data_IF_500296681385
#
_entry.id   IF_500296681385
#
_cell.length_a   1.000
_cell.length_b   1.000
_cell.length_c   1.000
_cell.angle_alpha   90.00
_cell.angle_beta   90.00
_cell.angle_gamma   90.00
#
_symmetry.space_group_name_H-M   'P 1'
#
loop_
_entity.id
_entity.type
_entity.pdbx_description
1 polymer ?
#
# COMPACT_ATOMS: atom_id res chain seq x y z
N UNK A 1 -4.20 -45.38 -19.16
CA UNK A 1 -4.69 -43.99 -20.65
C UNK A 1 -5.71 -43.07 -20.30
N UNK A 2 -5.84 -41.81 -20.27
CA UNK A 2 -7.17 -40.99 -20.22
C UNK A 2 -7.52 -40.71 -18.77
N UNK A 3 -6.61 -39.81 -17.96
CA UNK A 3 -7.64 -38.53 -17.59
C UNK A 3 -6.48 -37.58 -16.95
N UNK A 4 -6.30 -36.94 -17.98
CA UNK A 4 -5.87 -35.41 -17.90
C UNK A 4 -6.31 -34.41 -19.08
N UNK A 5 -7.47 -33.57 -18.81
CA UNK A 5 -7.94 -32.51 -19.44
C UNK A 5 -8.75 -31.86 -18.93
N UNK A 6 -9.76 -32.20 -17.88
CA UNK A 6 -10.44 -31.16 -17.52
C UNK A 6 -9.95 -30.18 -16.34
N UNK A 7 -8.84 -30.03 -15.74
CA UNK A 7 -8.41 -29.28 -14.74
C UNK A 7 -7.61 -27.56 -15.48
N UNK A 8 -7.30 -28.10 -16.65
CA UNK A 8 -6.33 -26.66 -17.65
C UNK A 8 -7.39 -25.48 -17.84
N UNK A 9 -8.69 -25.63 -18.26
CA UNK A 9 -9.98 -25.06 -18.91
C UNK A 9 -10.31 -23.96 -17.77
N UNK A 10 -10.28 -23.80 -16.70
CA UNK A 10 -10.98 -23.19 -15.13
C UNK A 10 -9.58 -22.46 -15.07
N UNK A 11 -8.13 -21.98 -14.58
CA UNK A 11 -7.46 -21.40 -14.93
C UNK A 11 -7.56 -20.54 -16.38
N UNK A 12 -7.16 -20.90 -17.08
CA UNK A 12 -7.38 -20.08 -18.27
C UNK A 12 -8.61 -18.92 -18.23
N UNK A 13 -9.48 -19.27 -17.88
CA UNK A 13 -10.74 -17.93 -17.45
C UNK A 13 -10.20 -16.54 -17.17
N UNK A 14 -9.63 -17.24 -15.22
CA UNK A 14 -9.26 -16.02 -14.36
C UNK A 14 -7.80 -15.45 -14.90
N UNK A 15 -6.85 -16.33 -15.70
CA UNK A 15 -5.55 -15.53 -16.29
C UNK A 15 -6.15 -14.64 -17.39
N UNK A 16 -7.32 -15.21 -17.96
CA UNK A 16 -7.78 -14.06 -19.51
C UNK A 16 -8.58 -12.91 -18.65
N UNK A 17 -9.16 -13.33 -17.64
CA UNK A 17 -9.67 -12.14 -16.69
C UNK A 17 -8.87 -10.61 -16.43
N UNK A 18 -7.43 -11.51 -15.57
CA UNK A 18 -6.18 -10.99 -15.17
C UNK A 18 -5.21 -9.57 -16.32
N UNK A 19 -5.43 -10.76 -17.48
CA UNK A 19 -4.79 -10.52 -18.44
C UNK A 19 -5.49 -9.20 -19.24
N UNK A 20 -7.25 -8.94 -19.29
CA UNK A 20 -8.08 -8.12 -19.74
C UNK A 20 -7.85 -6.80 -18.57
N UNK A 21 -7.72 -7.04 -17.58
CA UNK A 21 -7.65 -5.92 -16.30
C UNK A 21 -6.17 -5.34 -16.77
N UNK A 22 -5.44 -5.97 -16.66
CA UNK A 22 -3.69 -5.76 -17.52
C UNK A 22 -3.96 -4.52 -18.52
N UNK A 23 -4.59 -4.85 -19.76
CA UNK A 23 -5.11 -4.31 -20.68
C UNK A 23 -5.36 -2.97 -20.77
N UNK A 24 -6.81 -2.84 -19.57
CA UNK A 24 -7.52 -1.85 -18.90
C UNK A 24 -6.45 -0.98 -18.65
N UNK A 25 -5.68 -1.52 -17.50
CA UNK A 25 -4.65 -0.13 -17.31
C UNK A 25 -3.41 0.16 -18.09
N UNK A 26 -2.96 -0.73 -18.88
CA UNK A 26 -2.00 0.13 -19.99
C UNK A 26 -2.69 0.93 -21.00
N UNK A 27 -3.92 1.08 -21.46
CA UNK A 27 -4.47 1.63 -22.17
C UNK A 27 -4.45 3.17 -21.53
N UNK A 28 -5.27 3.01 -19.94
CA UNK A 28 -5.45 4.54 -19.40
C UNK A 28 -3.81 5.04 -19.04
N UNK A 29 -2.70 4.13 -19.53
CA UNK A 29 -1.49 4.91 -18.69
C UNK A 29 -0.87 5.71 -20.73
N UNK A 30 -1.14 4.63 -21.43
CA UNK A 30 -1.09 5.20 -22.80
C UNK A 30 -1.12 6.92 -23.42
N UNK A 31 -2.63 6.96 -22.49
CA UNK A 31 -3.45 8.32 -23.02
C UNK A 31 -2.33 10.00 -21.89
N UNK A 32 -1.99 9.69 -20.91
CA UNK A 32 -0.65 10.38 -20.16
C UNK A 32 0.67 10.35 -20.79
N UNK A 33 0.57 9.31 -21.20
CA UNK A 33 1.85 9.79 -22.21
C UNK A 33 1.78 10.54 -23.62
N UNK A 34 0.91 10.41 -23.91
CA UNK A 34 1.06 11.12 -25.30
C UNK A 34 0.81 12.62 -24.97
N UNK A 35 -0.11 13.04 -24.01
CA UNK A 35 -0.23 14.26 -23.65
C UNK A 35 1.45 14.96 -22.77
N UNK A 36 2.03 14.16 -22.42
CA UNK A 36 3.70 14.31 -21.78
C UNK A 36 4.07 14.35 -23.25
N UNK A 37 4.35 13.45 -24.56
CA UNK A 37 5.46 13.69 -25.04
C UNK A 37 5.02 15.14 -26.53
N UNK A 38 3.34 15.20 -26.34
CA UNK A 38 3.28 16.68 -27.40
C UNK A 38 3.20 17.76 -26.34
N UNK A 39 3.98 18.15 -25.20
CA UNK A 39 4.33 19.03 -24.14
C UNK A 39 5.86 19.08 -24.39
N UNK A 40 6.47 18.07 -25.11
CA UNK A 40 8.03 17.74 -24.59
C UNK A 40 8.53 18.37 -25.98
N UNK A 41 7.84 17.86 -27.19
CA UNK A 41 7.63 18.45 -28.22
C UNK A 41 7.64 20.46 -28.71
N UNK A 42 7.02 20.89 -27.60
CA UNK A 42 6.68 22.30 -27.99
C UNK A 42 8.14 22.71 -27.04
N UNK A 43 8.58 22.14 -26.66
CA UNK A 43 9.78 22.81 -25.68
C UNK A 43 11.23 22.56 -26.62
N UNK A 44 11.09 21.56 -27.50
CA UNK A 44 12.23 21.36 -28.70
C UNK A 44 13.11 22.76 -29.24
N UNK A 45 12.19 23.65 -29.64
CA UNK A 45 12.00 24.42 -30.88
C UNK A 45 13.38 26.07 -30.37
N UNK A 46 14.02 25.99 -29.09
CA UNK A 46 15.09 26.75 -29.15
C UNK A 46 16.61 26.33 -28.99
N UNK A 47 17.21 26.38 -30.69
CA UNK A 47 18.59 26.70 -31.03
C UNK A 47 19.83 26.16 -29.89
N UNK A 48 20.41 25.06 -30.41
CA UNK A 48 21.58 24.96 -30.69
C UNK A 48 23.13 25.32 -29.96
N UNK A 49 24.17 24.87 -30.14
CA UNK A 49 25.29 24.21 -28.56
C UNK A 49 26.14 25.08 -28.47
N UNK A 50 26.32 25.40 -27.21
CA UNK A 50 28.12 25.29 -27.23
C UNK A 50 28.74 23.97 -26.60
N UNK A 51 30.16 23.80 -26.19
CA UNK A 51 30.44 22.37 -26.15
C UNK A 51 31.68 22.95 -24.97
N UNK A 52 32.07 22.43 -23.89
CA UNK A 52 32.81 21.97 -23.18
C UNK A 52 32.73 20.75 -21.93
N UNK A 53 34.13 19.93 -22.56
CA UNK A 53 34.95 19.36 -21.92
C UNK A 53 34.53 18.18 -21.25
N UNK A 54 34.80 16.79 -21.37
CA UNK A 54 34.85 15.37 -20.19
C UNK A 54 35.41 15.61 -19.42
N UNK A 55 34.95 15.49 -18.12
CA UNK A 55 36.02 15.61 -16.67
C UNK A 55 36.16 13.99 -16.77
N UNK A 56 37.27 13.75 -15.60
CA UNK A 56 37.96 12.39 -15.76
C UNK A 56 37.65 11.84 -14.59
N UNK A 57 37.79 10.15 -14.41
CA UNK A 57 37.20 9.46 -13.88
C UNK A 57 37.61 9.21 -12.26
N UNK A 58 36.16 9.57 -11.63
CA UNK A 58 36.46 9.72 -10.40
C UNK A 58 37.11 8.67 -9.21
N UNK A 59 37.96 8.84 -9.08
CA UNK A 59 39.23 7.99 -8.04
C UNK A 59 37.52 7.94 -6.55
N UNK A 60 38.16 6.52 -5.97
CA UNK A 60 37.91 5.98 -4.68
C UNK A 60 37.93 6.70 -3.90
N UNK A 61 37.46 8.04 -3.40
CA UNK A 61 37.75 8.47 -1.98
C UNK A 61 36.86 8.15 -0.90
N UNK A 62 36.76 7.20 -0.16
CA UNK A 62 36.10 6.89 1.45
C UNK A 62 34.75 7.72 1.63
N UNK A 63 33.77 6.84 1.28
CA UNK A 63 32.35 7.18 1.97
C UNK A 63 32.89 8.23 3.28
N UNK A 64 33.29 8.91 3.66
CA UNK A 64 33.19 9.47 4.80
C UNK A 64 32.07 10.12 5.00
N UNK A 65 30.93 10.13 5.99
CA UNK A 65 29.42 10.72 6.22
C UNK A 65 29.69 11.43 7.12
N UNK A 66 29.45 12.73 6.32
CA UNK A 66 29.06 14.14 6.76
C UNK A 66 28.37 13.73 8.14
N UNK A 67 28.84 14.30 8.92
CA UNK A 67 28.32 14.15 10.02
C UNK A 67 27.32 15.73 10.35
N UNK A 68 27.86 16.11 10.14
CA UNK A 68 27.49 17.95 10.42
C UNK A 68 26.22 18.13 8.80
N UNK A 69 26.59 17.33 7.81
CA UNK A 69 25.26 16.83 6.81
C UNK A 69 24.00 16.33 7.17
N UNK A 70 24.77 15.22 7.80
CA UNK A 70 23.41 14.43 8.19
C UNK A 70 22.84 15.11 9.41
N UNK A 71 23.64 15.70 10.38
CA UNK A 71 22.94 16.60 11.45
C UNK A 71 22.69 17.61 11.27
N UNK A 72 22.34 17.97 9.61
CA UNK A 72 21.59 19.63 9.05
C UNK A 72 20.36 19.13 8.49
N UNK A 73 20.69 17.69 8.29
CA UNK A 73 19.37 16.87 7.51
C UNK A 73 18.69 16.64 8.42
N UNK A 74 18.97 15.96 9.51
CA UNK A 74 18.28 15.45 10.66
C UNK A 74 17.71 17.30 10.88
N UNK A 75 18.17 18.18 11.05
CA UNK A 75 17.67 19.38 11.61
C UNK A 75 16.78 20.35 10.86
N UNK A 76 17.10 19.92 9.51
CA UNK A 76 16.00 20.56 8.29
C UNK A 76 14.65 19.81 8.38
N UNK A 77 13.95 20.15 9.58
CA UNK A 77 12.59 19.85 9.06
C UNK A 77 11.82 18.83 8.98
N UNK A 78 12.59 17.43 9.81
CA UNK A 78 12.04 16.34 10.27
C UNK A 78 10.95 16.87 11.74
N UNK A 79 10.11 18.23 11.40
CA UNK A 79 9.23 17.72 12.46
C UNK A 79 8.27 17.12 11.67
N UNK A 80 8.19 15.87 12.40
CA UNK A 80 6.64 15.22 12.07
C UNK A 80 6.06 15.94 12.52
N UNK A 81 4.95 16.72 11.77
CA UNK A 81 4.07 17.18 11.94
C UNK A 81 3.39 16.65 11.79
N UNK A 82 2.50 15.88 12.39
CA UNK A 82 1.14 15.04 12.26
C UNK A 82 1.37 15.56 10.99
N UNK A 83 0.78 14.96 9.30
CA UNK A 83 0.24 15.34 8.78
C UNK A 83 -1.10 15.27 8.89
N UNK A 84 -1.85 16.72 9.17
CA UNK A 84 -3.21 16.90 9.01
C UNK A 84 -3.99 16.30 7.63
N UNK A 85 -3.27 16.27 6.69
CA UNK A 85 -3.43 15.80 5.60
C UNK A 85 -3.86 14.48 5.39
N UNK A 86 -4.82 14.01 4.95
CA UNK A 86 -5.36 12.33 4.69
C UNK A 86 -4.73 12.27 3.29
N UNK A 87 -4.08 11.34 2.77
CA UNK A 87 -3.90 11.22 1.60
C UNK A 87 -4.88 10.74 0.61
N UNK A 88 -5.89 10.54 1.12
CA UNK A 88 -7.41 10.45 0.21
C UNK A 88 -7.77 11.42 0.30
N UNK A 89 -7.01 12.67 0.74
CA UNK A 89 -7.76 14.55 -0.15
C UNK A 89 -6.96 14.93 -1.21
N UNK A 90 -5.96 13.94 -1.35
CA UNK A 90 -4.42 14.42 -2.50
C UNK A 90 -4.74 13.54 -3.72
N UNK A 91 -4.28 14.68 -4.93
CA UNK A 91 -4.76 13.48 -5.95
C UNK A 91 -3.23 12.15 -5.92
N UNK A 92 -3.63 11.29 -6.73
CA UNK A 92 -3.06 9.73 -6.89
C UNK A 92 -1.39 10.43 -7.23
N UNK A 93 -0.17 9.85 -6.03
CA UNK A 93 0.87 10.22 -6.56
C UNK A 93 1.34 8.98 -6.09
N UNK A 94 2.87 8.29 -6.70
CA UNK A 94 3.55 7.26 -6.27
C UNK A 94 4.68 7.70 -5.85
N UNK A 95 5.27 8.87 -5.50
CA UNK A 95 6.41 9.51 -4.81
C UNK A 95 5.79 10.57 -3.90
N UNK A 96 4.74 11.24 -3.82
CA UNK A 96 4.68 11.98 -2.60
C UNK A 96 4.39 11.12 -1.01
N UNK A 97 4.87 11.77 -0.16
CA UNK A 97 5.04 11.21 1.16
C UNK A 97 4.69 12.01 1.97
N UNK A 98 3.48 11.77 2.76
CA UNK A 98 3.14 12.90 3.74
C UNK A 98 2.88 11.80 5.11
N UNK A 99 3.72 11.24 5.42
CA UNK A 99 3.49 10.32 6.71
C UNK A 99 2.95 10.19 7.39
N UNK A 100 1.83 9.74 8.19
CA UNK A 100 1.25 9.94 9.67
C UNK A 100 1.69 8.65 10.75
N UNK A 101 2.80 8.86 11.07
CA UNK A 101 3.21 8.01 12.40
C UNK A 101 2.86 7.53 13.41
N UNK A 102 2.08 8.29 14.15
CA UNK A 102 0.94 8.06 14.70
C UNK A 102 0.09 6.80 14.47
N UNK A 103 -0.38 7.25 13.36
CA UNK A 103 -1.43 6.28 12.59
C UNK A 103 -0.79 5.38 12.17
N UNK A 104 0.35 5.14 11.64
CA UNK A 104 1.12 3.90 11.24
C UNK A 104 1.29 3.33 12.16
N UNK A 105 1.84 3.91 13.27
CA UNK A 105 1.66 2.63 14.69
C UNK A 105 0.76 1.96 15.25
N UNK A 106 -0.56 2.65 15.27
CA UNK A 106 -1.82 1.80 15.20
C UNK A 106 -1.88 0.72 14.75
N UNK A 107 -1.23 0.76 13.18
CA UNK A 107 -2.07 0.29 12.05
C UNK A 107 -0.79 -0.97 12.66
N UNK A 108 0.38 -0.65 12.68
CA UNK A 108 1.37 -1.54 13.24
C UNK A 108 0.69 -2.66 14.31
N UNK A 109 -0.04 -2.06 15.38
CA UNK A 109 -0.39 -2.71 16.69
C UNK A 109 -1.24 -3.21 16.44
N UNK A 110 -2.12 -2.92 15.66
CA UNK A 110 -3.39 -3.59 14.96
C UNK A 110 -2.53 -4.86 14.37
N UNK A 111 -1.92 -4.88 13.46
CA UNK A 111 -0.99 -5.85 12.66
C UNK A 111 -0.40 -7.32 13.08
N UNK A 112 0.24 -6.83 14.28
CA UNK A 112 0.66 -7.57 15.51
C UNK A 112 0.03 -8.23 16.18
N UNK A 113 -0.88 -7.48 16.83
CA UNK A 113 -2.15 -7.80 17.47
C UNK A 113 -3.15 -8.96 16.47
N UNK A 114 -3.38 -8.73 15.00
CA UNK A 114 -3.59 -10.08 14.51
C UNK A 114 -2.84 -11.01 13.78
N UNK A 115 -2.11 -11.20 13.86
CA UNK A 115 -0.58 -11.63 13.73
C UNK A 115 -0.65 -13.04 14.73
N UNK A 116 0.11 -12.46 16.14
CA UNK A 116 -0.14 -13.59 17.33
C UNK A 116 -1.94 -14.28 17.26
N UNK A 117 -2.95 -13.52 17.22
CA UNK A 117 -4.55 -14.10 16.88
C UNK A 117 -4.25 -15.45 15.81
N UNK A 118 -3.83 -15.07 14.76
CA UNK A 118 -3.28 -16.06 13.46
C UNK A 118 -2.67 -17.01 13.79
N UNK A 119 -1.44 -16.59 14.66
CA UNK A 119 -0.68 -18.23 14.96
C UNK A 119 -1.38 -18.66 16.26
N UNK A 120 -2.27 -17.94 17.29
CA UNK A 120 -3.25 -19.23 17.73
C UNK A 120 -3.92 -19.86 17.19
N UNK A 121 -5.00 -19.41 15.87
CA UNK A 121 -5.73 -20.29 15.34
C UNK A 121 -4.81 -21.14 14.51
N UNK A 122 -3.12 -21.02 13.85
CA UNK A 122 -3.26 -21.89 13.29
C UNK A 122 -2.38 -22.98 13.97
N UNK A 123 -1.80 -22.86 15.14
CA UNK A 123 -1.95 -23.76 16.32
C UNK A 123 -2.84 -24.80 16.69
N UNK A 124 -3.68 -24.27 16.18
CA UNK A 124 -5.24 -25.01 16.62
C UNK A 124 -5.33 -26.02 14.93
N UNK A 125 -5.35 -25.61 13.93
CA UNK A 125 -5.13 -26.54 12.83
C UNK A 125 -4.72 -27.87 13.44
N UNK A 126 -4.91 -28.54 11.90
CA UNK A 126 -4.49 -30.05 11.97
C UNK A 126 -2.93 -29.92 11.19
N UNK A 127 -2.09 -30.87 11.19
CA UNK A 127 -0.69 -30.59 10.93
C UNK A 127 -0.70 -30.70 9.52
N UNK A 128 -1.72 -31.04 8.30
CA UNK A 128 -2.08 -31.16 7.08
C UNK A 128 -2.19 -29.99 6.58
N UNK A 129 -3.17 -29.14 7.30
CA UNK A 129 -3.11 -27.52 6.99
C UNK A 129 -1.69 -26.91 6.90
N UNK A 130 -1.25 -26.55 7.87
CA UNK A 130 0.27 -26.02 8.02
C UNK A 130 1.57 -26.34 7.67
N UNK A 131 1.28 -27.57 7.67
CA UNK A 131 2.41 -28.46 7.42
C UNK A 131 3.76 -28.33 8.60
N UNK A 132 3.18 -28.15 9.76
CA UNK A 132 3.85 -27.95 11.31
C UNK A 132 3.39 -29.65 11.79
N UNK A 133 5.49 -29.73 12.03
CA UNK A 133 5.32 -30.85 12.68
C UNK A 133 4.91 -30.99 14.44
N UNK A 134 3.84 -31.18 15.21
CA UNK A 134 3.45 -30.69 16.61
C UNK A 134 4.66 -31.41 17.38
N UNK A 135 4.78 -32.52 17.15
CA UNK A 135 5.48 -33.71 17.85
C UNK A 135 7.24 -33.13 18.30
N UNK A 136 7.69 -32.42 16.85
CA UNK A 136 8.86 -31.81 17.38
C UNK A 136 8.36 -30.90 18.05
N UNK A 137 7.66 -29.84 17.91
CA UNK A 137 7.47 -28.72 18.69
C UNK A 137 7.29 -29.20 20.62
N UNK A 138 6.57 -30.20 20.41
CA UNK A 138 6.49 -30.88 22.13
C UNK A 138 7.82 -31.04 22.45
N UNK A 139 8.79 -31.65 21.89
CA UNK A 139 10.01 -31.99 22.32
C UNK A 139 11.35 -31.01 21.88
N UNK A 140 11.26 -30.11 21.87
CA UNK A 140 12.50 -29.11 21.48
C UNK A 140 11.74 -27.74 22.07
N UNK A 141 12.61 -27.25 23.02
CA UNK A 141 12.14 -25.69 23.21
C UNK A 141 12.31 -24.57 21.99
N UNK A 142 11.54 -23.61 22.06
CA UNK A 142 10.96 -23.01 21.05
C UNK A 142 12.53 -22.09 20.46
N UNK A 143 13.08 -21.61 21.58
CA UNK A 143 14.53 -20.60 20.87
C UNK A 143 16.00 -21.41 20.43
N UNK A 144 15.09 -22.58 21.01
CA UNK A 144 16.24 -23.73 20.10
C UNK A 144 16.31 -24.32 18.67
N UNK A 145 14.84 -24.36 18.75
CA UNK A 145 14.16 -24.38 17.01
C UNK A 145 14.42 -23.28 16.11
N UNK A 146 13.98 -22.30 16.93
CA UNK A 146 14.21 -20.60 16.13
C UNK A 146 15.48 -20.54 15.85
N UNK A 147 16.57 -20.24 16.18
CA UNK A 147 18.29 -20.23 16.10
C UNK A 147 18.50 -21.46 14.97
N UNK A 148 18.08 -23.16 15.25
CA UNK A 148 18.23 -23.85 13.94
C UNK A 148 17.70 -23.57 13.34
N UNK A 149 16.79 -23.09 12.51
CA UNK A 149 15.86 -22.92 11.71
C UNK A 149 16.30 -21.76 10.88
N UNK A 150 16.72 -20.55 11.73
CA UNK A 150 17.37 -19.28 10.92
C UNK A 150 18.52 -19.59 10.64
N UNK A 151 19.17 -20.85 10.97
CA UNK A 151 20.82 -20.92 10.98
C UNK A 151 20.81 -21.89 9.57
N UNK A 152 19.74 -22.80 9.56
CA UNK A 152 19.82 -23.03 8.03
C UNK A 152 19.80 -22.26 7.04
N UNK A 153 19.64 -21.20 6.75
CA UNK A 153 19.12 -20.10 5.76
C UNK A 153 17.39 -20.87 5.24
N UNK A 154 17.11 -19.79 4.08
CA UNK A 154 15.95 -20.06 3.37
C UNK A 154 16.05 -21.31 2.89
N UNK A 155 14.74 -22.19 2.50
CA UNK A 155 14.51 -22.85 2.02
C UNK A 155 12.85 -23.24 0.63
N UNK A 156 13.43 -23.56 -0.14
CA UNK A 156 12.05 -23.57 -0.62
C UNK A 156 10.66 -24.42 0.01
N UNK A 157 9.66 -24.09 0.60
CA UNK A 157 8.81 -24.64 1.22
C UNK A 157 8.13 -25.98 0.30
N UNK A 158 6.89 -26.51 1.11
CA UNK A 158 6.03 -27.37 0.73
C UNK A 158 4.49 -26.84 0.97
N UNK A 159 4.35 -25.63 1.40
CA UNK A 159 3.26 -25.67 1.84
C UNK A 159 2.04 -25.59 0.90
N UNK A 160 0.90 -25.20 1.15
CA UNK A 160 -0.38 -25.46 0.57
C UNK A 160 -0.32 -24.41 -0.31
N UNK A 161 -1.22 -24.33 -1.17
CA UNK A 161 -0.66 -23.32 -2.68
C UNK A 161 -1.85 -22.51 -2.17
N UNK A 162 -2.92 -22.62 -1.23
CA UNK A 162 -3.48 -21.18 -1.10
C UNK A 162 -2.69 -20.54 0.03
N UNK A 163 -1.97 -20.92 1.02
CA UNK A 163 -1.07 -20.26 1.49
C UNK A 163 -0.02 -19.28 0.57
N UNK A 164 0.87 -19.45 -0.07
CA UNK A 164 1.64 -19.16 -0.58
C UNK A 164 1.25 -17.89 -2.04
N UNK A 165 0.11 -18.53 -2.13
CA UNK A 165 -0.47 -17.64 -3.76
C UNK A 165 -1.49 -16.92 -3.55
N UNK A 166 -1.97 -16.89 -2.14
CA UNK A 166 -3.62 -16.09 -2.07
C UNK A 166 -3.19 -15.72 -0.74
N UNK A 167 -3.13 -16.28 0.29
CA UNK A 167 -3.08 -15.69 1.87
C UNK A 167 -2.14 -14.77 1.95
N UNK A 168 -0.76 -15.57 1.63
CA UNK A 168 0.48 -14.29 1.65
C UNK A 168 0.43 -13.23 1.23
N UNK A 169 0.46 -13.46 -0.41
CA UNK A 169 0.20 -11.96 -1.05
C UNK A 169 -1.01 -11.52 -0.50
N UNK A 170 -2.01 -11.60 -0.40
CA UNK A 170 -2.92 -10.74 0.51
C UNK A 170 -2.63 -10.31 1.94
N UNK A 171 -2.15 -10.92 2.69
CA UNK A 171 -1.24 -10.21 4.18
C UNK A 171 -0.28 -9.62 3.40
N UNK A 172 0.16 -9.61 2.92
CA UNK A 172 1.26 -8.58 2.13
C UNK A 172 0.72 -7.61 1.53
N UNK A 173 -0.20 -7.66 0.52
CA UNK A 173 -1.11 -6.32 0.67
C UNK A 173 -1.57 -5.86 1.46
N UNK A 174 -2.48 -6.44 3.15
CA UNK A 174 -2.54 -5.51 4.00
C UNK A 174 -1.82 -4.81 4.53
N UNK A 175 -0.19 -5.32 5.01
CA UNK A 175 0.70 -4.57 5.62
C UNK A 175 1.38 -3.47 4.44
N UNK A 176 1.35 -3.62 3.24
CA UNK A 176 1.50 -2.33 2.64
C UNK A 176 0.43 -1.49 2.56
N UNK A 177 -0.83 -1.62 2.81
CA UNK A 177 -1.80 -0.74 3.36
C UNK A 177 -1.77 -0.06 4.47
N UNK A 178 -1.35 -0.92 5.20
CA UNK A 178 -0.92 -0.01 6.73
C UNK A 178 0.01 0.82 6.91
N UNK A 179 1.08 0.95 5.60
CA UNK A 179 1.59 2.20 5.32
C UNK A 179 1.13 2.97 4.36
N UNK A 180 0.26 2.54 3.14
CA UNK A 180 0.24 3.01 2.28
C UNK A 180 -0.77 4.20 2.28
N UNK A 181 -2.25 3.60 3.05
CA UNK A 181 -2.83 4.33 3.70
C UNK A 181 -3.01 5.92 4.71
N UNK A 182 -1.66 5.64 4.98
CA UNK A 182 -1.13 6.97 5.94
C UNK A 182 -0.46 7.55 5.83
N UNK A 183 0.01 7.50 4.46
CA UNK A 183 0.60 9.17 3.66
C UNK A 183 1.78 8.79 3.08
N UNK A 184 2.34 7.30 3.44
CA UNK A 184 3.52 6.88 2.88
C UNK A 184 3.45 6.36 1.27
N UNK A 185 5.00 7.02 0.51
CA UNK A 185 4.73 6.78 -0.73
C UNK A 185 4.76 5.13 -0.94
N UNK A 186 5.27 4.58 -2.78
CA UNK A 186 5.09 3.86 -3.05
C UNK A 186 6.20 2.40 -2.36
N UNK A 187 7.62 3.45 -2.30
CA UNK A 187 9.07 2.62 -1.82
C UNK A 187 8.79 2.28 -0.70
N UNK A 188 8.50 3.56 -0.10
CA UNK A 188 8.40 2.90 1.67
C UNK A 188 7.34 2.05 1.82
N UNK A 189 5.94 2.44 1.62
CA UNK A 189 5.19 1.32 1.90
C UNK A 189 5.26 0.25 1.82
N UNK A 190 6.58 -0.56 0.36
CA UNK A 190 7.03 -1.71 0.10
C UNK A 190 8.01 -1.89 0.98
N UNK A 191 8.76 -1.23 1.22
CA UNK A 191 9.67 -1.56 2.75
C UNK A 191 9.12 -2.00 4.08
N UNK A 192 7.69 -0.98 4.12
CA UNK A 192 7.02 -1.30 5.16
C UNK A 192 6.55 -2.64 5.23
N UNK A 193 5.74 -2.86 4.47
CA UNK A 193 5.16 -4.40 3.96
C UNK A 193 6.35 -5.54 4.29
N UNK A 194 7.26 -5.53 3.00
CA UNK A 194 8.82 -6.45 3.05
C UNK A 194 9.27 -6.29 4.77
N UNK A 195 9.26 -5.66 5.20
CA UNK A 195 9.58 -5.71 6.95
C UNK A 195 8.58 -6.51 7.62
N UNK A 196 7.57 -6.40 7.41
CA UNK A 196 6.64 -7.16 8.98
C UNK A 196 6.30 -8.22 7.70
N UNK A 197 6.34 -8.88 6.51
CA UNK A 197 6.69 -10.04 6.13
C UNK A 197 7.37 -10.64 6.37
N UNK A 198 8.94 -10.57 6.24
CA UNK A 198 10.08 -10.88 6.78
C UNK A 198 10.68 -11.11 8.21
N UNK A 199 10.43 -9.92 8.86
CA UNK A 199 11.02 -9.85 10.06
C UNK A 199 10.37 -10.24 10.82
N UNK A 200 8.82 -9.85 11.02
CA UNK A 200 7.72 -10.25 12.34
C UNK A 200 6.95 -11.69 11.83
N UNK A 201 7.10 -11.75 10.36
CA UNK A 201 6.23 -13.42 10.12
C UNK A 201 7.35 -14.65 9.66
N UNK A 202 7.86 -14.67 8.71
CA UNK A 202 8.63 -15.52 8.31
C UNK A 202 10.02 -15.92 9.29
N UNK A 203 11.31 -14.22 9.77
CA UNK A 203 11.80 -15.00 10.37
C UNK A 203 11.60 -15.03 12.15
N UNK A 204 10.63 -14.54 12.13
CA UNK A 204 9.87 -14.21 13.57
C UNK A 204 9.31 -15.35 14.10
N UNK A 205 7.85 -15.19 13.79
CA UNK A 205 6.76 -16.76 13.93
C UNK A 205 7.08 -17.49 13.97
N UNK A 206 7.23 -17.87 11.75
CA UNK A 206 7.10 -19.21 11.35
C UNK A 206 8.43 -19.73 11.88
N UNK A 207 9.68 -19.01 11.57
CA UNK A 207 10.64 -19.26 11.85
C UNK A 207 11.02 -20.52 13.32
N UNK A 208 10.34 -20.00 14.35
CA UNK A 208 9.72 -20.99 15.13
C UNK A 208 9.16 -22.30 15.34
N UNK A 209 8.88 -22.48 14.13
CA UNK A 209 8.10 -23.53 13.22
C UNK A 209 8.18 -24.15 12.67
N UNK A 210 9.01 -23.77 11.55
CA UNK A 210 9.71 -24.13 10.16
C UNK A 210 10.85 -23.16 10.10
N UNK A 211 11.50 -24.04 8.32
CA UNK A 211 12.75 -23.55 8.54
C UNK A 211 12.02 -22.12 7.11
N UNK A 212 12.73 -20.93 7.29
CA UNK A 212 11.85 -19.49 6.58
C UNK A 212 11.99 -20.00 5.29
N UNK A 213 10.86 -19.72 4.43
CA UNK A 213 10.72 -19.86 2.99
C UNK A 213 11.42 -18.56 2.13
N UNK A 214 12.13 -19.67 1.31
CA UNK A 214 12.65 -18.12 -0.37
C UNK A 214 11.38 -17.73 -0.80
N UNK A 215 10.46 -18.86 -0.75
CA UNK A 215 8.97 -17.96 -1.69
C UNK A 215 8.42 -17.24 -1.26
N UNK A 216 8.19 -16.85 0.58
CA UNK A 216 7.60 -16.18 0.89
C UNK A 216 7.99 -14.82 0.90
N UNK A 217 9.75 -14.71 1.07
CA UNK A 217 10.73 -13.86 1.13
C UNK A 217 10.62 -12.67 -0.01
N UNK A 218 10.08 -13.45 -1.41
CA UNK A 218 9.81 -12.86 -2.52
C UNK A 218 8.43 -12.20 -2.88
N UNK A 219 7.75 -13.07 -2.58
CA UNK A 219 6.34 -13.26 -3.20
C UNK A 219 5.41 -12.83 -2.38
N UNK A 220 5.25 -12.92 -1.36
CA UNK A 220 4.40 -12.30 -0.16
C UNK A 220 4.81 -10.66 -0.50
N UNK A 221 6.25 -9.81 -0.23
CA UNK A 221 6.25 -8.58 -0.23
C UNK A 221 6.36 -7.94 -1.42
N UNK A 222 6.54 -8.43 -2.89
CA UNK A 222 6.53 -8.23 -3.99
C UNK A 222 5.12 -8.33 -4.59
N UNK A 223 4.61 -9.31 -4.64
CA UNK A 223 3.13 -9.66 -4.70
C UNK A 223 2.19 -8.69 -3.71
N UNK A 224 2.24 -8.66 -2.64
CA UNK A 224 1.55 -7.71 -1.58
C UNK A 224 1.65 -6.33 -2.00
N UNK A 225 3.05 -5.74 -2.33
CA UNK A 225 2.55 -4.37 -2.89
C UNK A 225 2.16 -4.31 -3.87
N UNK A 226 2.10 -4.75 -5.12
CA UNK A 226 1.36 -5.09 -6.31
C UNK A 226 -0.07 -4.79 -5.74
N UNK A 227 -0.89 -5.87 -5.05
CA UNK A 227 -1.97 -5.77 -4.78
C UNK A 227 -2.45 -5.05 -4.32
N UNK A 228 -1.52 -4.12 -3.40
CA UNK A 228 -1.82 -3.57 -2.04
C UNK A 228 -2.05 -2.30 -3.14
N UNK A 229 -1.07 -1.77 -3.85
CA UNK A 229 -1.27 -0.45 -4.87
C UNK A 229 -2.50 -0.61 -5.56
N UNK A 230 -3.33 -1.71 -5.75
CA UNK A 230 -4.49 -1.78 -5.88
C UNK A 230 -5.46 -1.68 -5.50
N UNK A 231 -5.76 -2.20 -4.14
CA UNK A 231 -6.22 -2.18 -2.95
C UNK A 231 -6.50 -0.08 -2.51
N UNK A 232 -4.88 -0.07 -2.83
CA UNK A 232 -5.25 1.53 -2.17
C UNK A 232 -5.91 2.40 -3.45
N UNK A 233 -5.89 2.10 -4.82
CA UNK A 233 -6.91 2.78 -6.16
C UNK A 233 -7.77 2.74 -5.32
N UNK A 234 -8.35 1.14 -5.87
CA UNK A 234 -9.68 1.13 -5.55
C UNK A 234 -10.12 1.96 -4.37
N UNK A 235 -9.66 1.54 -2.97
CA UNK A 235 -9.75 2.65 -1.79
C UNK A 235 -10.16 3.72 -2.05
N UNK A 236 -9.41 4.70 -2.96
CA UNK A 236 -9.36 5.87 -3.26
C UNK A 236 -10.50 5.83 -3.92
N UNK A 237 -11.25 5.40 -4.98
CA UNK A 237 -12.13 5.42 -5.33
C UNK A 237 -13.38 5.57 -4.32
N UNK A 238 -13.63 4.56 -3.61
CA UNK A 238 -14.51 4.28 -2.50
C UNK A 238 -14.59 5.49 -1.60
N UNK A 239 -13.69 5.84 -1.00
CA UNK A 239 -13.57 7.09 -0.34
C UNK A 239 -13.92 8.29 -0.96
N UNK A 240 -13.73 8.51 -2.27
CA UNK A 240 -14.09 9.44 -3.02
C UNK A 240 -15.65 9.44 -3.44
N UNK A 241 -16.10 8.71 -3.54
CA UNK A 241 -17.54 8.15 -3.52
C UNK A 241 -18.45 7.91 -2.15
N UNK A 242 -18.17 8.73 -1.11
CA UNK A 242 -18.56 8.42 0.10
C UNK A 242 -18.62 6.86 0.08
N UNK A 243 -17.90 5.84 0.52
CA UNK A 243 -18.05 4.89 0.74
C UNK A 243 -18.74 3.67 0.42
N UNK A 244 -19.18 4.27 -1.29
CA UNK A 244 -20.53 3.82 -2.13
C UNK A 244 -19.28 2.94 -3.19
N UNK A 245 -20.01 2.07 -3.73
CA UNK A 245 -19.29 1.21 -4.90
C UNK A 245 -20.64 0.49 -5.75
N UNK A 246 -20.72 1.14 -6.88
CA UNK A 246 -21.44 0.79 -7.67
C UNK A 246 -22.78 1.65 -7.23
N UNK A 247 -22.66 2.73 -6.54
CA UNK A 247 -23.73 2.85 -6.01
C UNK A 247 -24.17 2.87 -4.31
N UNK A 248 -23.90 1.45 -4.64
CA UNK A 248 -24.41 0.75 -3.23
C UNK A 248 -23.75 1.04 -1.94
N UNK A 249 -24.08 1.77 -0.70
CA UNK A 249 -22.81 1.97 0.30
C UNK A 249 -22.74 0.23 1.15
N UNK A 250 -23.45 -0.31 1.15
CA UNK A 250 -22.84 -1.53 1.94
C UNK A 250 -21.80 -2.33 0.92
N UNK A 251 -22.00 -2.15 0.00
CA UNK A 251 -21.27 -2.77 -0.69
C UNK A 251 -19.60 -2.09 -0.83
N UNK A 252 -19.56 -0.51 -0.87
CA UNK A 252 -18.51 -0.22 -0.72
C UNK A 252 -17.91 0.19 0.57
N UNK A 253 -18.97 -0.30 1.68
CA UNK A 253 -18.17 -0.37 3.15
C UNK A 253 -17.33 -2.45 3.41
N UNK A 254 -18.22 -3.02 2.92
CA UNK A 254 -17.55 -4.72 2.77
C UNK A 254 -16.34 -4.19 1.92
N UNK A 255 -16.11 -4.19 0.90
CA UNK A 255 -14.78 -4.20 0.28
C UNK A 255 -13.95 -3.18 0.75
N UNK A 256 -14.46 -1.93 1.55
CA UNK A 256 -13.36 -1.10 1.70
C UNK A 256 -12.69 -1.71 3.10
N UNK A 257 -13.69 -2.56 3.99
CA UNK A 257 -12.94 -3.67 4.84
C UNK A 257 -12.05 -4.67 4.45
N UNK A 258 -11.88 -5.45 3.57
CA UNK A 258 -11.21 -6.55 2.80
C UNK A 258 -10.07 -5.83 2.09
N UNK A 259 -10.01 -4.72 1.82
CA UNK A 259 -8.83 -4.42 1.29
C UNK A 259 -7.52 -3.55 1.90
N UNK A 260 -8.60 -2.81 2.85
CA UNK A 260 -7.51 -2.32 4.07
C UNK A 260 -8.34 -2.04 5.51
N UNK A 261 -8.23 -4.00 5.72
CA UNK A 261 -8.96 -4.45 7.30
C UNK A 261 -8.10 -3.39 8.38
N UNK A 262 -6.87 -3.34 8.21
CA UNK A 262 -6.67 -2.80 9.71
C UNK A 262 -6.71 -1.65 9.63
N UNK A 263 -6.68 -0.57 8.53
CA UNK A 263 -7.58 1.16 8.90
C UNK A 263 -8.59 1.27 9.09
N UNK A 264 -9.67 0.34 8.91
CA UNK A 264 -11.36 0.03 8.79
C UNK A 264 -11.29 -0.74 10.12
N UNK A 265 -10.21 -1.91 11.09
CA UNK A 265 -10.97 -2.41 12.34
C UNK A 265 -9.96 -0.50 12.97
N UNK A 266 -8.71 0.08 13.01
CA UNK A 266 -8.76 1.25 13.61
C UNK A 266 -9.55 2.27 13.54
N UNK A 267 -10.36 2.58 12.35
CA UNK A 267 -11.77 3.23 11.94
C UNK A 267 -12.80 2.59 13.20
N UNK A 268 -13.49 1.53 13.56
CA UNK A 268 -13.85 1.16 14.49
C UNK A 268 -13.89 1.95 15.91
N UNK A 269 -12.18 1.87 16.24
CA UNK A 269 -12.11 2.27 17.75
C UNK A 269 -11.54 3.81 17.89
N UNK A 270 -10.93 4.03 16.68
CA UNK A 270 -10.22 5.44 16.68
C UNK A 270 -10.90 6.68 16.20
N UNK A 271 -11.71 6.35 15.17
CA UNK A 271 -12.13 6.77 14.30
C UNK A 271 -11.73 6.82 12.87
N UNK A 272 -12.34 7.16 11.70
CA UNK A 272 -11.55 7.01 10.44
C UNK A 272 -11.64 8.59 9.89
N UNK A 273 -10.69 9.27 9.38
CA UNK A 273 -10.62 10.46 8.71
C UNK A 273 -11.60 10.40 7.40
N UNK A 274 -10.99 9.47 6.49
CA UNK A 274 -12.00 9.34 5.39
C UNK A 274 -13.30 9.02 5.43
N UNK A 275 -13.75 8.85 6.76
CA UNK A 275 -15.41 9.21 7.05
C UNK A 275 -16.08 9.97 7.63
N UNK A 276 -15.26 11.07 7.82
CA UNK A 276 -15.68 12.36 8.68
C UNK A 276 -16.31 13.26 7.74
N UNK A 277 -15.83 13.04 6.81
CA UNK A 277 -16.02 13.84 5.12
C UNK A 277 -17.47 14.08 4.98
N UNK A 278 -18.17 12.24 4.68
CA UNK A 278 -19.39 12.27 5.07
C UNK A 278 -20.30 13.24 5.36
N UNK A 279 -20.17 12.99 6.42
CA UNK A 279 -21.26 13.63 7.70
C UNK A 279 -21.19 14.92 7.55
N UNK A 280 -19.97 16.19 6.80
CA UNK A 280 -19.33 17.47 6.02
C UNK A 280 -20.15 18.12 4.81
N UNK A 281 -20.53 17.30 4.51
CA UNK A 281 -21.27 17.86 2.73
C UNK A 281 -22.52 18.21 2.68
N UNK A 282 -22.36 19.52 3.76
CA UNK A 282 -23.67 20.16 3.68
C UNK A 282 -23.70 21.25 2.95
N UNK A 283 -24.65 20.90 1.77
CA UNK A 283 -24.72 21.80 1.25
C UNK A 283 -24.41 23.68 1.39
N UNK A 284 -22.91 24.35 0.62
CA UNK A 284 -22.63 25.00 1.81
C UNK A 284 -23.62 26.15 0.75
N UNK A 285 -24.04 26.87 1.32
CA UNK A 285 -24.91 28.59 0.77
C UNK A 285 -24.10 29.82 1.03
N UNK A 286 -23.38 30.16 0.13
CA UNK A 286 -22.58 31.60 -0.25
C UNK A 286 -23.36 32.63 -0.62
N UNK A 287 -23.74 33.72 0.14
CA UNK A 287 -24.65 34.98 -0.43
C UNK A 287 -23.51 35.96 -0.17
N UNK A 288 -23.54 36.55 -1.25
CA UNK A 288 -22.66 38.36 -2.05
C UNK A 288 -23.36 39.17 -2.14
N UNK A 289 -23.48 40.18 -1.36
CA UNK A 289 -24.86 41.09 -1.76
C UNK A 289 -23.93 41.92 -3.00
N UNK A 290 -24.42 43.21 -2.94
CA UNK A 290 -23.88 43.74 -4.10
C UNK A 290 -24.59 45.03 -4.65
N UNK A 291 -23.83 45.83 -4.81
CA UNK A 291 -24.85 47.46 -5.10
C UNK A 291 -24.22 48.22 -6.18
N UNK A 292 -24.83 48.57 -7.26
CA UNK A 292 -24.26 49.57 -8.14
C UNK A 292 -25.49 51.16 -8.75
N UNK A 293 -24.43 52.31 -8.59
CA UNK A 293 -25.35 53.35 -7.91
C UNK A 293 -25.06 54.64 -9.26
N UNK A 294 -24.08 53.61 -10.46
CA UNK A 294 -23.61 54.46 -11.73
C UNK A 294 -24.95 54.67 -12.95
N UNK A 295 -25.91 54.38 -12.81
CA UNK A 295 -27.51 54.64 -13.41
C UNK A 295 -28.69 54.29 -12.83
N UNK A 296 -28.66 54.62 -11.59
CA UNK A 296 -30.05 54.39 -11.26
C UNK A 296 -29.55 53.47 -9.40
N UNK A 297 -30.46 53.41 -8.40
CA UNK A 297 -29.54 52.43 -6.93
C UNK A 297 -30.02 51.29 -7.42
N UNK A 298 -29.45 50.42 -8.17
CA UNK A 298 -29.56 48.92 -7.99
C UNK A 298 -29.03 48.01 -6.94
N UNK A 299 -29.54 47.01 -6.15
CA UNK A 299 -29.05 46.11 -5.39
C UNK A 299 -29.50 44.87 -5.91
N UNK A 300 -28.26 44.06 -5.79
CA UNK A 300 -28.27 42.71 -6.35
C UNK A 300 -27.68 41.43 -5.19
N UNK A 301 -28.17 40.48 -5.22
CA UNK A 301 -27.61 39.30 -4.44
C UNK A 301 -27.06 38.26 -5.44
N UNK A 302 -25.96 37.54 -5.21
CA UNK A 302 -25.43 36.64 -5.96
C UNK A 302 -25.17 35.35 -4.32
N UNK A 303 -26.16 33.95 -5.24
CA UNK A 303 -26.18 32.90 -4.27
C UNK A 303 -25.28 31.89 -5.14
N UNK A 304 -24.28 31.56 -3.95
CA UNK A 304 -23.32 30.31 -4.60
C UNK A 304 -23.59 29.05 -3.71
N UNK A 305 -24.19 27.72 -4.61
CA UNK A 305 -24.56 26.75 -4.05
C UNK A 305 -23.62 26.01 -4.41
N UNK A 306 -23.20 24.99 -3.35
CA UNK A 306 -21.79 23.96 -3.41
C UNK A 306 -22.55 22.68 -2.74
N UNK A 307 -23.49 21.75 -3.67
CA UNK A 307 -23.09 20.35 -3.44
C UNK A 307 -22.42 19.12 -3.43
#
# INVERSE_FOLDING_TARGET
MENRTITNKRNSKYFFILLLFACALSSSARNEQNEFEESCELGRKMTEPDTLQAAPALSVESFQMNTVLADSLYKMNFKLNPSKVNIYDMPYSMTANYPNYKRLALNTGVLYGAGFLTLGVLYLLPEDATAWNKKEMQNTPPFKRWWRNVKKGPVVDKDNFIFNYVLHPYGGAAYYMGARSQGFNLFYSFLYGAGISTLFWEYGIEAFMEIPSIQDLILTPFAGALIGEGFYILKRHIVANNYKLFGSPVLGNIVAFLIDPVNEVIGLFAGNPCRNNIKTKKATLAGTPWFDVHNGSTFGLTLSLTF
#
